data_IF_587489524717
#
_entry.id   IF_587489524717
#
_cell.length_a   1.000
_cell.length_b   1.000
_cell.length_c   1.000
_cell.angle_alpha   90.00
_cell.angle_beta   90.00
_cell.angle_gamma   90.00
#
_symmetry.space_group_name_H-M   'P 1'
#
loop_
_entity.id
_entity.type
_entity.pdbx_description
1 polymer ?
#
# COMPACT_ATOMS: atom_id res chain seq x y z
N UNK A 1 -19.34 -61.81 4.52
CA UNK A 1 -19.55 -60.59 4.17
C UNK A 1 -20.76 -60.38 3.11
N UNK A 2 -22.06 -60.07 3.27
CA UNK A 2 -23.01 -60.26 2.27
C UNK A 2 -22.99 -58.37 1.36
N UNK A 3 -22.40 -58.27 0.71
CA UNK A 3 -22.42 -57.14 -0.48
C UNK A 3 -24.09 -56.72 -0.34
N UNK A 4 -24.64 -55.91 0.26
CA UNK A 4 -25.92 -55.17 0.08
C UNK A 4 -25.65 -54.62 -1.53
N UNK A 5 -26.07 -54.82 -2.32
CA UNK A 5 -26.50 -54.40 -3.53
C UNK A 5 -27.89 -53.80 -3.80
N UNK A 6 -27.86 -52.76 -3.27
CA UNK A 6 -29.48 -51.61 -3.45
C UNK A 6 -29.68 -51.72 -4.85
N UNK A 7 -31.47 -52.73 -4.90
CA UNK A 7 -31.99 -52.67 -6.01
C UNK A 7 -32.46 -51.00 -6.74
N UNK A 8 -32.52 -51.22 -7.93
CA UNK A 8 -33.27 -49.97 -8.53
C UNK A 8 -34.76 -49.92 -8.25
N UNK A 9 -35.07 -48.72 -7.67
CA UNK A 9 -36.52 -48.36 -7.33
C UNK A 9 -37.28 -48.54 -8.60
N UNK A 10 -38.29 -49.18 -8.42
CA UNK A 10 -39.35 -48.97 -9.40
C UNK A 10 -39.96 -47.60 -9.88
N UNK A 11 -38.93 -46.69 -10.75
CA UNK A 11 -39.81 -45.38 -11.02
C UNK A 11 -40.96 -45.36 -12.01
N UNK A 12 -42.52 -45.05 -11.65
CA UNK A 12 -43.06 -45.07 -12.89
C UNK A 12 -43.75 -43.95 -13.67
N UNK A 13 -42.37 -43.18 -13.82
CA UNK A 13 -42.50 -41.48 -14.25
C UNK A 13 -42.14 -41.76 -15.71
N UNK A 14 -42.43 -41.21 -16.66
CA UNK A 14 -42.07 -40.65 -18.12
C UNK A 14 -40.92 -39.89 -17.89
N UNK A 15 -39.75 -40.29 -18.94
CA UNK A 15 -38.66 -39.37 -18.97
C UNK A 15 -39.12 -37.86 -18.67
N UNK A 16 -38.00 -37.69 -18.03
CA UNK A 16 -37.86 -35.79 -18.06
C UNK A 16 -36.39 -34.91 -18.98
N UNK A 17 -36.64 -35.11 -20.32
CA UNK A 17 -35.57 -34.41 -20.68
C UNK A 17 -34.75 -33.27 -20.57
N UNK A 18 -35.68 -32.40 -20.25
CA UNK A 18 -35.14 -31.14 -19.26
C UNK A 18 -33.94 -30.92 -17.88
N UNK A 19 -34.71 -32.23 -17.27
CA UNK A 19 -33.20 -32.89 -16.27
C UNK A 19 -32.21 -32.92 -16.59
N UNK A 20 -32.22 -33.81 -18.05
CA UNK A 20 -30.51 -33.75 -18.51
C UNK A 20 -29.90 -32.09 -18.56
N UNK A 21 -30.54 -31.58 -18.99
CA UNK A 21 -29.99 -30.16 -19.59
C UNK A 21 -29.33 -29.35 -17.71
N UNK A 22 -30.03 -29.57 -16.79
CA UNK A 22 -29.96 -29.15 -15.43
C UNK A 22 -28.60 -29.93 -14.99
N UNK A 23 -28.91 -31.22 -15.64
CA UNK A 23 -27.27 -32.05 -14.46
C UNK A 23 -26.18 -31.65 -15.83
N UNK A 24 -26.32 -31.29 -16.77
CA UNK A 24 -24.70 -31.02 -17.95
C UNK A 24 -24.58 -29.56 -17.28
N UNK A 25 -25.18 -28.71 -17.10
CA UNK A 25 -25.01 -27.17 -16.49
C UNK A 25 -24.70 -27.39 -15.52
N UNK A 26 -24.76 -28.02 -14.26
CA UNK A 26 -24.11 -28.61 -13.17
C UNK A 26 -22.69 -29.51 -13.16
N UNK A 27 -22.74 -30.23 -13.98
CA UNK A 27 -21.10 -30.52 -14.43
C UNK A 27 -20.32 -29.50 -15.19
N UNK A 28 -20.77 -28.95 -15.95
CA UNK A 28 -20.16 -27.87 -16.10
C UNK A 28 -19.53 -26.84 -15.48
N UNK A 29 -20.07 -25.98 -14.44
CA UNK A 29 -19.90 -25.05 -14.10
C UNK A 29 -18.91 -26.13 -12.33
N UNK A 30 -19.51 -27.40 -12.18
CA UNK A 30 -18.04 -28.09 -11.16
C UNK A 30 -17.04 -28.25 -11.85
N UNK A 31 -16.72 -28.88 -13.12
CA UNK A 31 -15.69 -28.83 -13.76
C UNK A 31 -14.54 -27.55 -14.20
N UNK A 32 -15.45 -26.36 -14.43
CA UNK A 32 -14.85 -24.87 -14.19
C UNK A 32 -14.68 -24.14 -13.01
N UNK A 33 -15.39 -24.97 -12.08
CA UNK A 33 -15.20 -24.66 -10.36
C UNK A 33 -13.87 -25.21 -10.17
N UNK A 34 -13.49 -26.51 -10.88
CA UNK A 34 -12.43 -27.13 -9.60
C UNK A 34 -11.01 -26.70 -10.87
N UNK A 35 -11.02 -25.99 -12.20
CA UNK A 35 -10.15 -26.14 -12.94
C UNK A 35 -9.82 -24.90 -13.01
N UNK A 36 -10.88 -23.70 -12.90
CA UNK A 36 -10.50 -22.34 -12.92
C UNK A 36 -11.02 -21.39 -12.27
N UNK A 37 -9.76 -19.72 -11.79
CA UNK A 37 -9.46 -19.03 -11.01
C UNK A 37 -10.50 -17.88 -11.41
N UNK A 38 -11.81 -18.13 -12.28
CA UNK A 38 -12.52 -17.35 -13.14
C UNK A 38 -13.52 -16.85 -11.53
N UNK A 39 -14.04 -15.27 -12.13
CA UNK A 39 -15.24 -15.11 -11.15
C UNK A 39 -16.24 -16.10 -11.23
N UNK A 40 -16.95 -16.46 -9.75
CA UNK A 40 -17.64 -17.40 -9.93
C UNK A 40 -19.38 -16.93 -10.99
N UNK A 41 -19.57 -15.57 -10.61
CA UNK A 41 -20.71 -15.22 -11.50
C UNK A 41 -20.44 -15.17 -13.39
N UNK A 42 -19.03 -14.93 -13.45
CA UNK A 42 -18.52 -15.24 -15.14
C UNK A 42 -18.65 -16.94 -15.42
N UNK A 43 -18.26 -17.78 -14.25
CA UNK A 43 -18.77 -19.44 -14.67
C UNK A 43 -20.12 -19.21 -14.80
N UNK A 44 -21.39 -18.93 -13.80
CA UNK A 44 -22.10 -19.08 -13.99
C UNK A 44 -23.38 -18.20 -14.81
N UNK A 45 -23.07 -17.20 -15.33
CA UNK A 45 -23.86 -16.55 -16.31
C UNK A 45 -22.93 -17.30 -17.40
N UNK A 46 -21.95 -17.64 -17.95
CA UNK A 46 -21.44 -18.39 -19.47
C UNK A 46 -22.10 -19.54 -19.43
N UNK A 47 -22.48 -20.51 -18.59
CA UNK A 47 -22.68 -21.71 -18.21
C UNK A 47 -23.95 -21.48 -18.84
N UNK A 48 -25.30 -20.87 -18.01
CA UNK A 48 -26.23 -20.41 -18.36
C UNK A 48 -27.08 -19.92 -19.74
N UNK A 49 -26.07 -19.50 -20.47
CA UNK A 49 -25.95 -18.83 -21.74
C UNK A 49 -26.57 -20.39 -22.46
N UNK A 50 -26.40 -21.59 -22.53
CA UNK A 50 -26.23 -22.58 -23.19
C UNK A 50 -27.24 -23.55 -22.91
N UNK A 51 -28.24 -23.00 -21.59
CA UNK A 51 -29.28 -24.05 -21.16
C UNK A 51 -30.76 -23.42 -21.56
N UNK A 52 -31.20 -24.50 -22.45
CA UNK A 52 -32.98 -24.33 -22.65
C UNK A 52 -33.75 -23.69 -21.86
N UNK A 53 -34.86 -22.72 -22.44
CA UNK A 53 -35.51 -22.11 -21.49
C UNK A 53 -36.30 -23.28 -20.83
N UNK A 54 -37.09 -23.91 -21.68
CA UNK A 54 -37.87 -25.62 -21.03
C UNK A 54 -37.09 -26.14 -19.43
N UNK A 55 -35.82 -25.99 -20.03
CA UNK A 55 -35.06 -26.76 -18.33
C UNK A 55 -34.73 -25.63 -17.48
N UNK A 56 -35.04 -24.28 -17.40
CA UNK A 56 -34.60 -23.13 -16.52
C UNK A 56 -35.37 -23.51 -15.07
N UNK A 57 -37.09 -23.93 -14.96
CA UNK A 57 -37.53 -24.31 -13.66
C UNK A 57 -36.87 -25.54 -12.99
N UNK A 58 -36.78 -26.53 -13.71
CA UNK A 58 -35.21 -27.38 -12.89
C UNK A 58 -34.36 -27.04 -12.31
N UNK A 59 -33.80 -25.77 -12.71
CA UNK A 59 -32.58 -25.07 -11.71
C UNK A 59 -32.50 -24.46 -10.36
N UNK A 60 -31.71 -24.89 -9.70
CA UNK A 60 -31.60 -24.39 -8.39
C UNK A 60 -31.62 -23.09 -8.58
N UNK A 61 -31.12 -22.31 -7.35
CA UNK A 61 -31.13 -20.21 -7.29
C UNK A 61 -29.82 -20.16 -7.75
N UNK A 62 -29.82 -19.10 -8.51
CA UNK A 62 -28.23 -18.74 -8.87
C UNK A 62 -27.35 -19.17 -7.75
N UNK A 63 -27.96 -18.52 -6.27
CA UNK A 63 -27.30 -18.93 -5.12
C UNK A 63 -26.34 -19.79 -5.17
N UNK A 64 -27.12 -20.88 -5.45
CA UNK A 64 -26.88 -22.47 -4.90
C UNK A 64 -26.40 -22.72 -5.87
N UNK A 65 -26.17 -22.40 -7.05
CA UNK A 65 -25.59 -22.95 -8.11
C UNK A 65 -23.72 -22.10 -7.92
N UNK A 66 -23.89 -20.64 -7.69
CA UNK A 66 -22.46 -20.36 -7.30
C UNK A 66 -21.69 -20.80 -6.35
N UNK A 67 -22.42 -21.49 -5.11
CA UNK A 67 -22.38 -22.50 -3.62
C UNK A 67 -21.72 -23.38 -4.29
N UNK A 68 -22.69 -24.42 -5.41
CA UNK A 68 -22.04 -25.31 -5.80
C UNK A 68 -20.67 -24.84 -6.78
N UNK A 69 -20.34 -24.34 -7.50
CA UNK A 69 -18.99 -23.56 -7.94
C UNK A 69 -18.06 -23.68 -6.72
N UNK A 70 -18.42 -22.84 -5.86
CA UNK A 70 -17.77 -22.28 -4.51
C UNK A 70 -16.95 -23.77 -3.46
N UNK A 71 -18.08 -25.10 -3.96
CA UNK A 71 -17.53 -26.41 -3.20
C UNK A 71 -16.38 -27.18 -4.02
N UNK A 72 -16.64 -26.49 -5.32
CA UNK A 72 -15.46 -27.24 -6.27
C UNK A 72 -14.01 -26.71 -6.40
N UNK A 73 -13.96 -25.29 -5.64
CA UNK A 73 -12.87 -24.88 -5.37
C UNK A 73 -12.52 -25.37 -4.38
N UNK A 74 -11.30 -26.10 -4.11
CA UNK A 74 -11.11 -26.96 -2.23
C UNK A 74 -10.16 -25.63 -2.05
N UNK A 75 -10.65 -25.13 -1.38
CA UNK A 75 -9.44 -24.27 -0.53
C UNK A 75 -8.34 -24.72 -0.45
N UNK A 76 -7.12 -24.53 -1.01
CA UNK A 76 -5.52 -24.91 -0.73
C UNK A 76 -5.32 -25.05 0.63
N UNK A 77 -5.42 -26.14 1.51
CA UNK A 77 -5.09 -25.97 3.23
C UNK A 77 -3.41 -25.79 3.52
N UNK A 78 -3.44 -24.95 4.42
CA UNK A 78 -2.10 -24.96 4.87
C UNK A 78 -1.64 -26.65 4.76
N UNK A 79 -0.52 -26.90 5.11
CA UNK A 79 0.05 -28.27 5.32
C UNK A 79 0.01 -29.00 6.80
N UNK A 80 0.33 -30.10 7.35
CA UNK A 80 0.17 -30.39 8.89
C UNK A 80 0.68 -29.38 9.66
N UNK A 81 1.64 -28.73 9.50
CA UNK A 81 2.09 -28.00 10.41
C UNK A 81 1.39 -25.98 10.36
N UNK A 82 0.57 -25.63 9.56
CA UNK A 82 0.25 -24.81 9.14
C UNK A 82 0.95 -23.66 8.50
N UNK A 83 1.96 -24.45 7.75
CA UNK A 83 2.53 -23.70 6.62
C UNK A 83 2.53 -23.73 4.95
N UNK A 84 2.97 -22.47 4.96
CA UNK A 84 2.45 -22.45 3.42
C UNK A 84 2.27 -23.91 2.41
N UNK A 85 2.27 -24.33 1.67
CA UNK A 85 2.59 -25.56 0.80
C UNK A 85 3.52 -25.52 0.31
N UNK A 86 4.92 -26.01 -0.14
CA UNK A 86 5.89 -26.56 -1.01
C UNK A 86 5.57 -25.33 -2.39
N UNK A 87 4.42 -25.67 -3.45
CA UNK A 87 4.33 -25.16 -4.54
C UNK A 87 3.95 -23.29 -4.56
N UNK A 88 3.74 -23.14 -3.19
CA UNK A 88 3.37 -21.53 -3.07
C UNK A 88 4.27 -21.27 -2.35
N UNK A 89 5.60 -21.83 -1.95
CA UNK A 89 6.88 -21.37 -1.28
C UNK A 89 7.77 -21.40 -2.42
N UNK A 90 7.74 -21.03 -3.91
CA UNK A 90 8.28 -20.70 -5.16
C UNK A 90 7.64 -20.05 -6.30
N UNK A 91 8.68 -19.33 -6.53
CA UNK A 91 7.92 -18.15 -8.05
C UNK A 91 7.50 -18.92 -9.04
N UNK A 92 7.34 -18.51 -9.92
CA UNK A 92 6.64 -19.18 -10.98
C UNK A 92 8.05 -19.25 -12.23
N UNK A 93 9.20 -19.02 -11.88
CA UNK A 93 10.29 -19.72 -12.22
C UNK A 93 11.02 -20.60 -11.74
N UNK A 94 10.38 -21.08 -10.61
CA UNK A 94 11.38 -21.89 -9.75
C UNK A 94 12.18 -21.76 -8.67
N UNK A 95 12.44 -20.16 -8.06
CA UNK A 95 13.15 -19.77 -7.09
C UNK A 95 12.22 -19.71 -5.84
N UNK A 96 13.10 -20.16 -4.99
CA UNK A 96 12.70 -19.85 -3.18
C UNK A 96 11.81 -18.33 -3.00
N UNK A 97 10.97 -18.57 -2.77
CA UNK A 97 9.95 -17.14 -2.76
C UNK A 97 9.52 -16.70 -1.35
N UNK A 98 9.39 -18.11 -0.20
CA UNK A 98 9.50 -17.38 1.14
C UNK A 98 11.04 -17.31 1.83
N UNK A 99 11.09 -16.62 2.49
CA UNK A 99 12.59 -16.04 3.20
C UNK A 99 12.37 -16.98 4.66
N UNK A 100 11.08 -16.64 5.19
CA UNK A 100 11.27 -16.83 6.44
C UNK A 100 9.29 -17.14 6.89
N UNK A 101 9.00 -18.04 7.66
CA UNK A 101 8.01 -18.35 8.09
C UNK A 101 7.72 -18.61 9.92
N UNK A 102 7.17 -18.01 10.74
CA UNK A 102 6.92 -18.71 12.02
C UNK A 102 5.08 -18.27 12.46
N UNK A 103 5.55 -18.08 13.81
CA UNK A 103 3.59 -18.21 14.12
C UNK A 103 3.71 -16.40 14.13
N UNK A 104 4.81 -15.43 14.12
CA UNK A 104 4.57 -13.65 14.22
C UNK A 104 4.51 -13.14 12.42
N UNK A 105 5.33 -14.09 11.78
CA UNK A 105 5.76 -13.42 10.29
C UNK A 105 5.85 -14.32 9.22
N UNK A 106 5.46 -14.17 7.91
CA UNK A 106 5.49 -14.65 6.92
C UNK A 106 6.14 -13.53 6.01
N UNK A 107 7.20 -13.87 5.39
CA UNK A 107 8.22 -13.15 4.45
C UNK A 107 8.24 -13.30 3.04
N UNK A 108 7.85 -13.00 2.27
CA UNK A 108 7.75 -13.41 0.32
C UNK A 108 8.59 -12.54 0.12
N UNK A 109 9.88 -13.34 -0.29
CA UNK A 109 11.28 -12.53 -1.19
C UNK A 109 12.01 -13.76 -1.92
N UNK A 110 12.42 -13.58 -3.11
CA UNK A 110 13.75 -14.49 -3.52
C UNK A 110 14.83 -13.65 -3.42
N UNK A 111 16.19 -14.42 -4.00
CA UNK A 111 17.69 -13.58 -3.89
C UNK A 111 17.34 -12.66 -5.06
N UNK A 112 16.96 -12.79 -6.06
CA UNK A 112 17.11 -12.06 -7.20
C UNK A 112 16.54 -10.40 -6.37
N UNK A 113 15.02 -10.76 -6.27
CA UNK A 113 14.36 -9.11 -5.28
C UNK A 113 15.47 -8.47 -4.69
N UNK A 114 15.86 -9.63 -3.29
CA UNK A 114 17.18 -9.39 -2.60
C UNK A 114 18.05 -8.11 -3.05
N UNK A 115 18.77 -8.76 -3.86
CA UNK A 115 19.48 -8.55 -4.68
C UNK A 115 19.16 -7.15 -5.33
N UNK A 116 17.98 -6.87 -6.11
CA UNK A 116 17.73 -5.84 -6.95
C UNK A 116 17.52 -4.45 -6.02
N UNK A 117 17.26 -5.42 -4.92
CA UNK A 117 16.60 -4.31 -3.15
C UNK A 117 18.00 -3.73 -2.75
N UNK A 118 19.06 -4.07 -2.79
CA UNK A 118 20.47 -3.85 -2.19
C UNK A 118 20.98 -2.42 -3.76
N UNK A 119 20.81 -2.71 -4.73
CA UNK A 119 21.53 -1.88 -5.74
C UNK A 119 19.94 -0.67 -5.42
N UNK A 120 19.18 -0.72 -4.80
CA UNK A 120 17.99 0.37 -4.77
C UNK A 120 18.56 1.46 -3.76
N UNK A 121 19.22 2.43 -4.11
CA UNK A 121 19.41 3.56 -3.39
C UNK A 121 18.13 4.40 -2.43
N UNK A 122 17.06 4.22 -2.65
CA UNK A 122 16.03 4.71 -2.22
C UNK A 122 14.50 3.61 -2.05
N UNK A 123 14.14 3.23 -0.83
CA UNK A 123 13.76 2.54 -0.44
C UNK A 123 12.23 3.03 -0.27
N UNK A 124 10.84 2.10 -0.15
CA UNK A 124 9.62 2.83 0.06
C UNK A 124 9.01 1.51 1.06
N UNK A 125 8.54 2.51 2.18
CA UNK A 125 7.95 1.44 2.99
C UNK A 125 6.36 1.59 3.27
N UNK A 126 5.60 0.70 3.20
CA UNK A 126 4.10 0.92 3.33
C UNK A 126 3.44 -0.26 3.93
N UNK A 127 1.79 -0.24 4.92
CA UNK A 127 1.28 -1.06 5.28
C UNK A 127 0.21 -1.15 5.00
N UNK A 128 -1.00 -2.29 4.65
CA UNK A 128 -2.01 -2.31 4.07
C UNK A 128 -2.80 -3.33 4.95
N UNK A 129 -4.20 -2.97 5.44
CA UNK A 129 -4.90 -3.56 6.20
C UNK A 129 -5.84 -4.51 5.86
N UNK A 130 -6.45 -4.10 4.70
CA UNK A 130 -7.59 -4.64 3.86
C UNK A 130 -7.55 -6.06 3.34
N UNK A 131 -6.95 -6.22 3.07
CA UNK A 131 -6.08 -7.59 2.23
C UNK A 131 -5.37 -8.73 3.36
N UNK A 132 -4.92 -7.94 4.45
CA UNK A 132 -4.14 -8.87 5.56
C UNK A 132 -5.43 -9.84 5.82
N UNK A 133 -4.67 -11.47 6.00
CA UNK A 133 -5.69 -12.56 6.34
C UNK A 133 -5.99 -11.89 7.78
N UNK A 134 -6.89 -12.99 8.65
CA UNK A 134 -7.53 -12.45 9.49
C UNK A 134 -6.53 -12.80 10.59
N UNK A 135 -5.57 -13.54 10.40
CA UNK A 135 -4.79 -14.19 11.48
C UNK A 135 -3.44 -13.34 11.49
N UNK A 136 -3.25 -12.38 10.51
CA UNK A 136 -2.06 -11.39 10.73
C UNK A 136 -2.97 -9.95 10.82
N UNK A 137 -2.29 -9.00 11.42
CA UNK A 137 -2.89 -7.81 11.58
C UNK A 137 -2.80 -6.79 10.64
N UNK A 138 -1.23 -6.93 9.43
CA UNK A 138 -1.07 -6.10 8.22
C UNK A 138 0.01 -7.14 7.49
N UNK A 139 -0.15 -6.56 5.69
CA UNK A 139 0.76 -6.83 5.31
C UNK A 139 1.37 -5.19 5.30
N UNK A 140 2.54 -5.54 5.14
CA UNK A 140 4.12 -4.79 5.44
C UNK A 140 5.01 -4.88 4.03
N UNK A 141 5.03 -3.97 3.50
CA UNK A 141 6.22 -3.99 2.42
C UNK A 141 7.00 -3.17 1.95
N UNK A 142 8.36 -3.75 1.12
CA UNK A 142 8.90 -3.01 0.74
C UNK A 142 9.23 -2.94 -0.95
N UNK A 143 9.58 -1.47 -1.04
CA UNK A 143 9.89 -1.33 -2.73
C UNK A 143 11.06 -0.72 -2.63
N UNK A 144 11.82 -0.58 -3.61
CA UNK A 144 12.92 -0.21 -4.13
C UNK A 144 12.95 0.71 -5.38
N UNK A 145 13.43 1.54 -5.46
CA UNK A 145 13.15 2.40 -6.78
C UNK A 145 14.46 2.16 -7.62
N UNK A 146 14.32 0.95 -8.48
CA UNK A 146 15.01 0.65 -9.46
C UNK A 146 15.13 1.28 -11.17
N UNK A 147 15.68 1.76 -11.12
CA UNK A 147 15.64 2.38 -13.09
C UNK A 147 14.98 3.73 -12.59
N UNK A 148 14.24 4.43 -11.96
CA UNK A 148 13.52 5.41 -11.61
C UNK A 148 11.81 4.73 -11.23
N UNK A 149 11.95 3.76 -11.40
CA UNK A 149 10.60 3.03 -11.30
C UNK A 149 10.50 2.29 -9.61
N UNK A 150 9.37 2.19 -9.46
CA UNK A 150 8.78 2.01 -7.56
C UNK A 150 8.70 0.61 -7.85
N UNK A 151 9.39 -0.35 -7.58
CA UNK A 151 8.83 -1.81 -7.38
C UNK A 151 9.01 -2.50 -6.21
N UNK A 152 7.90 -2.98 -5.61
CA UNK A 152 7.97 -4.08 -4.60
C UNK A 152 8.50 -5.13 -4.56
N UNK A 153 9.69 -5.52 -3.43
CA UNK A 153 10.42 -6.47 -3.79
C UNK A 153 10.34 -7.34 -2.65
N UNK A 154 9.65 -6.45 -1.31
CA UNK A 154 9.80 -7.85 -0.35
C UNK A 154 8.07 -7.63 0.38
N UNK A 155 7.26 -8.57 1.04
CA UNK A 155 6.12 -9.01 1.31
C UNK A 155 6.02 -9.19 2.69
N UNK A 156 5.65 -8.77 3.06
CA UNK A 156 5.86 -9.09 4.76
C UNK A 156 4.46 -9.32 5.74
N UNK A 157 3.67 -10.02 6.34
CA UNK A 157 2.17 -10.49 7.19
C UNK A 157 3.31 -10.33 8.10
N UNK A 158 2.46 -9.34 8.94
CA UNK A 158 3.01 -9.35 10.49
C UNK A 158 1.79 -9.11 11.51
N UNK A 159 1.48 -10.04 12.64
CA UNK A 159 0.69 -10.15 13.30
C UNK A 159 0.49 -8.79 14.58
N UNK A 160 1.53 -7.64 14.07
CA UNK A 160 1.07 -6.36 15.08
C UNK A 160 2.01 -5.27 14.24
N UNK A 161 1.99 -4.18 14.68
CA UNK A 161 2.56 -2.91 14.52
C UNK A 161 3.79 -2.29 15.55
N UNK A 162 4.04 -3.04 17.10
CA UNK A 162 4.96 -2.66 17.40
C UNK A 162 6.18 -2.50 16.93
N UNK A 163 7.19 -1.45 17.43
CA UNK A 163 8.70 -1.33 17.12
C UNK A 163 9.33 -3.10 16.92
N UNK A 164 9.03 -3.19 18.05
CA UNK A 164 9.67 -4.91 17.85
C UNK A 164 9.72 -6.11 17.07
N UNK A 165 7.72 -6.03 16.48
CA UNK A 165 7.31 -6.79 15.11
C UNK A 165 8.26 -6.07 13.95
N UNK A 166 8.41 -4.77 13.76
CA UNK A 166 8.78 -4.02 12.82
C UNK A 166 10.63 -4.85 12.67
N UNK A 167 11.25 -4.57 14.07
CA UNK A 167 12.45 -4.88 14.23
C UNK A 167 12.82 -6.58 14.39
N UNK A 168 11.77 -7.21 14.57
CA UNK A 168 12.05 -9.16 14.07
C UNK A 168 12.12 -9.38 12.51
N UNK A 169 11.14 -8.20 12.19
CA UNK A 169 11.37 -8.26 9.96
C UNK A 169 12.63 -8.28 9.87
N UNK A 170 12.96 -6.84 10.66
CA UNK A 170 14.61 -6.44 9.66
C UNK A 170 15.77 -7.46 10.27
N UNK A 171 15.41 -7.84 11.42
CA UNK A 171 16.93 -8.58 11.44
C UNK A 171 16.48 -10.27 10.50
N UNK A 172 15.63 -10.35 9.99
CA UNK A 172 15.65 -11.72 8.98
C UNK A 172 15.80 -11.23 7.75
N UNK A 173 15.86 -9.66 7.29
CA UNK A 173 15.97 -8.96 6.45
C UNK A 173 17.90 -8.72 6.29
N UNK A 174 17.41 -8.32 7.00
CA UNK A 174 19.58 -7.97 7.04
C UNK A 174 20.43 -9.26 7.27
N UNK A 175 19.92 -10.29 7.60
CA UNK A 175 20.61 -11.63 7.88
C UNK A 175 20.69 -12.16 5.96
N UNK A 176 20.46 -11.55 5.32
CA UNK A 176 20.77 -11.80 3.95
C UNK A 176 21.65 -11.42 2.81
N UNK A 177 21.20 -9.48 3.15
CA UNK A 177 22.42 -8.58 2.68
C UNK A 177 22.59 -7.57 3.68
N UNK A 178 24.20 -6.91 3.51
CA UNK A 178 24.22 -5.60 3.64
C UNK A 178 23.72 -4.58 3.04
N UNK A 179 22.28 -4.29 3.54
CA UNK A 179 21.91 -3.07 2.83
C UNK A 179 22.16 -1.69 3.05
N UNK A 180 22.60 -1.06 2.15
CA UNK A 180 23.11 0.40 2.50
C UNK A 180 21.88 1.29 1.62
N UNK A 181 20.72 1.38 1.98
CA UNK A 181 19.81 2.43 1.32
C UNK A 181 20.29 3.62 1.49
N UNK A 182 20.35 4.80 0.25
CA UNK A 182 20.57 6.28 1.23
C UNK A 182 19.22 6.87 1.75
N UNK A 183 18.19 6.72 1.06
CA UNK A 183 17.24 6.81 2.25
C UNK A 183 15.51 6.33 1.72
N UNK A 184 14.92 6.07 3.22
CA UNK A 184 13.85 5.22 3.64
C UNK A 184 12.52 5.83 3.84
N UNK A 185 11.84 6.36 2.37
CA UNK A 185 10.63 7.07 2.69
C UNK A 185 9.41 6.26 3.22
N UNK A 186 8.69 6.58 4.56
CA UNK A 186 7.71 5.90 5.18
C UNK A 186 6.79 6.97 5.22
N UNK A 187 5.28 6.34 6.09
CA UNK A 187 4.76 6.95 7.31
C UNK A 187 4.97 7.74 8.30
N UNK A 188 4.49 8.13 8.92
CA UNK A 188 4.68 8.87 10.22
C UNK A 188 4.29 7.71 11.45
N UNK A 189 4.29 6.56 11.31
CA UNK A 189 4.05 5.56 11.81
C UNK A 189 5.61 5.30 13.37
N UNK A 190 5.38 6.11 14.23
CA UNK A 190 6.16 5.73 15.36
C UNK A 190 7.16 3.98 15.41
N UNK A 191 6.32 3.72 15.04
CA UNK A 191 7.06 2.18 15.39
C UNK A 191 8.17 1.71 14.21
N UNK A 192 7.42 2.04 13.07
CA UNK A 192 8.31 1.91 12.03
C UNK A 192 9.56 2.95 11.99
N UNK A 193 9.06 4.29 12.31
CA UNK A 193 10.21 5.16 12.19
C UNK A 193 11.45 4.95 13.26
N UNK A 194 10.76 4.16 14.61
CA UNK A 194 12.12 3.44 15.49
C UNK A 194 12.54 2.56 15.08
N UNK A 195 12.23 1.61 14.25
CA UNK A 195 12.59 0.32 14.08
C UNK A 195 13.51 0.19 13.37
N UNK A 196 13.45 1.34 11.48
CA UNK A 196 14.20 1.80 10.51
C UNK A 196 15.70 2.78 11.49
N UNK A 197 15.28 4.03 12.46
CA UNK A 197 16.53 3.87 13.01
C UNK A 197 17.31 3.26 13.77
N UNK A 198 16.75 2.25 14.59
CA UNK A 198 17.40 1.40 15.30
C UNK A 198 18.81 0.56 14.03
N UNK A 199 17.80 -0.06 12.94
CA UNK A 199 17.73 -1.10 12.09
C UNK A 199 19.07 -0.18 11.21
N UNK A 200 19.08 0.67 10.62
CA UNK A 200 19.87 1.51 9.56
C UNK A 200 19.89 3.00 10.22
N UNK A 201 20.69 3.05 11.20
CA UNK A 201 21.08 4.37 11.67
C UNK A 201 21.75 5.59 10.78
N UNK A 202 22.23 4.96 9.92
CA UNK A 202 22.73 6.34 8.80
C UNK A 202 21.66 6.56 7.68
N UNK A 203 20.54 5.96 7.04
CA UNK A 203 19.87 6.19 6.43
C UNK A 203 19.01 7.69 6.63
N UNK A 204 18.50 8.29 5.48
CA UNK A 204 18.08 9.39 5.67
C UNK A 204 16.36 8.71 5.75
N UNK A 205 16.03 8.64 7.21
CA UNK A 205 14.29 8.85 6.81
C UNK A 205 13.47 10.06 6.43
N UNK A 206 12.80 9.35 5.69
CA UNK A 206 11.70 10.52 5.10
C UNK A 206 10.46 10.21 5.24
N UNK A 207 9.86 11.00 5.47
CA UNK A 207 8.25 10.86 6.41
C UNK A 207 7.24 11.93 5.01
N UNK A 208 6.43 11.36 4.57
CA UNK A 208 5.59 11.29 3.14
C UNK A 208 5.22 11.95 3.21
N UNK A 209 5.30 13.12 2.28
CA UNK A 209 4.71 14.72 2.32
C UNK A 209 2.98 14.82 2.08
N UNK A 210 2.57 13.72 1.45
CA UNK A 210 1.12 13.51 1.38
C UNK A 210 0.64 12.82 2.57
N UNK A 211 1.08 11.70 3.64
CA UNK A 211 1.01 11.61 4.74
C UNK A 211 1.17 12.99 6.00
N UNK A 212 2.32 13.86 5.63
CA UNK A 212 1.65 15.21 6.46
C UNK A 212 0.45 15.80 5.80
N UNK A 213 0.11 15.83 5.16
CA UNK A 213 -1.55 16.58 4.48
C UNK A 213 -2.17 16.43 5.04
N UNK A 214 -2.25 14.97 5.20
CA UNK A 214 -3.42 14.11 5.83
C UNK A 214 -3.17 13.93 7.28
N UNK A 215 -2.76 14.09 8.20
CA UNK A 215 -1.76 14.32 9.56
C UNK A 215 -2.75 16.63 9.67
N UNK A 216 -2.32 17.02 8.81
CA UNK A 216 -2.76 18.37 8.99
C UNK A 216 -4.14 18.75 9.10
N UNK A 217 -4.30 17.97 7.69
CA UNK A 217 -6.44 17.65 7.38
C UNK A 217 -6.79 17.15 8.77
N UNK A 218 -6.30 15.91 9.44
CA UNK A 218 -7.30 15.43 10.56
C UNK A 218 -7.34 16.48 11.70
N UNK A 219 -6.38 17.18 11.57
CA UNK A 219 -6.08 17.86 12.66
C UNK A 219 -6.77 18.99 12.60
N UNK A 220 -7.27 19.91 11.58
CA UNK A 220 -8.38 20.73 11.22
C UNK A 220 -9.93 20.18 11.26
N UNK A 221 -10.16 18.73 11.28
CA UNK A 221 -11.07 18.31 11.37
C UNK A 221 -11.42 17.81 13.10
N UNK A 222 -10.60 17.96 13.99
CA UNK A 222 -10.73 18.23 15.14
C UNK A 222 -10.77 19.50 15.96
N UNK A 223 -10.38 20.34 15.20
CA UNK A 223 -10.40 20.95 15.67
C UNK A 223 -11.89 22.07 15.14
N UNK A 224 -12.74 21.28 14.39
CA UNK A 224 -13.98 21.92 13.75
C UNK A 224 -13.52 23.07 12.42
N UNK A 225 -12.46 23.38 11.80
CA UNK A 225 -11.81 24.05 10.83
C UNK A 225 -12.27 23.76 9.72
N UNK A 226 -12.96 22.55 9.27
CA UNK A 226 -13.27 22.34 7.73
C UNK A 226 -14.17 23.31 7.20
N UNK A 227 -14.60 24.10 7.75
CA UNK A 227 -15.57 25.33 7.18
C UNK A 227 -14.72 26.53 7.03
N UNK A 228 -14.08 26.80 8.13
CA UNK A 228 -13.40 27.83 8.04
C UNK A 228 -12.38 27.81 6.42
N UNK A 229 -11.49 26.53 6.41
CA UNK A 229 -10.99 26.26 5.55
C UNK A 229 -11.32 26.34 3.98
N UNK A 230 -12.42 25.60 3.96
CA UNK A 230 -13.60 25.86 2.77
C UNK A 230 -13.59 27.08 2.27
N UNK A 231 -14.62 28.10 3.52
CA UNK A 231 -14.85 29.51 2.86
C UNK A 231 -13.89 30.62 3.38
N UNK A 232 -12.94 30.43 3.75
CA UNK A 232 -11.56 31.48 3.65
C UNK A 232 -10.55 31.54 3.36
N UNK A 233 -10.22 32.24 2.44
CA UNK A 233 -9.32 32.01 1.33
C UNK A 233 -8.62 32.13 1.83
N UNK A 234 -7.81 32.73 2.82
CA UNK A 234 -6.97 33.15 3.64
C UNK A 234 -6.26 32.43 4.69
N UNK A 235 -7.51 31.92 5.56
CA UNK A 235 -6.86 30.91 6.04
C UNK A 235 -6.68 29.52 5.49
N UNK A 236 -7.14 29.17 4.37
CA UNK A 236 -6.72 27.93 3.46
C UNK A 236 -5.34 28.29 3.23
N UNK A 237 -4.62 29.39 2.85
CA UNK A 237 -3.96 30.03 2.27
C UNK A 237 -2.61 29.86 3.19
N UNK A 238 -2.64 30.43 4.89
CA UNK A 238 -1.87 29.91 5.33
C UNK A 238 -1.49 28.69 6.38
N UNK A 239 -2.77 27.76 6.19
CA UNK A 239 -2.50 26.09 6.24
C UNK A 239 -1.51 25.74 5.01
N UNK A 240 -1.72 26.03 3.95
CA UNK A 240 -0.93 25.24 2.78
C UNK A 240 0.19 26.02 3.06
N UNK A 241 0.39 27.15 3.25
CA UNK A 241 1.42 27.93 3.75
C UNK A 241 2.49 26.90 4.84
N UNK A 242 1.62 26.40 6.17
CA UNK A 242 2.30 25.78 7.16
C UNK A 242 3.04 24.53 6.16
N UNK A 243 2.39 23.64 5.61
CA UNK A 243 2.93 22.85 5.05
C UNK A 243 4.26 23.02 3.51
N UNK A 244 3.83 23.87 3.37
CA UNK A 244 4.93 24.46 2.37
C UNK A 244 6.36 24.57 2.97
N UNK A 245 6.16 24.70 4.19
CA UNK A 245 7.36 24.73 5.05
C UNK A 245 8.33 23.74 4.62
N UNK A 246 7.87 22.64 4.38
CA UNK A 246 8.97 21.30 3.58
C UNK A 246 9.81 21.71 2.80
N UNK A 247 9.34 22.67 2.29
CA UNK A 247 10.29 23.25 0.81
C UNK A 247 11.06 24.27 1.27
N UNK A 248 11.28 24.18 2.49
CA UNK A 248 12.55 25.63 3.48
C UNK A 248 13.50 24.93 2.95
N UNK A 249 14.79 25.67 3.41
CA UNK A 249 16.36 24.79 3.57
C UNK A 249 15.71 24.54 4.93
N UNK A 250 16.40 23.52 5.85
CA UNK A 250 16.09 23.10 7.34
C UNK A 250 16.67 23.85 7.90
N UNK A 251 17.68 24.66 7.87
CA UNK A 251 18.06 25.95 8.63
C UNK A 251 17.18 27.19 8.67
N UNK A 252 16.55 27.13 7.89
CA UNK A 252 15.36 28.66 7.73
C UNK A 252 14.03 28.01 8.08
N UNK A 253 13.73 27.28 8.34
CA UNK A 253 12.48 25.93 8.20
C UNK A 253 12.20 27.37 9.90
N UNK A 254 12.34 27.48 10.87
CA UNK A 254 12.00 28.15 12.15
C UNK A 254 12.24 29.48 11.78
N UNK A 255 12.56 29.80 11.14
CA UNK A 255 12.58 31.38 10.71
C UNK A 255 11.08 32.04 9.57
N UNK A 256 11.30 30.90 8.52
CA UNK A 256 10.12 30.95 8.16
C UNK A 256 8.49 30.67 8.40
N UNK A 257 8.62 29.97 9.71
CA UNK A 257 7.25 29.39 10.42
C UNK A 257 7.06 30.68 11.14
N UNK A 258 7.88 31.89 11.75
CA UNK A 258 8.10 32.81 12.01
C UNK A 258 7.17 34.05 11.39
N UNK A 259 7.48 33.88 10.07
CA UNK A 259 6.76 35.05 9.08
C UNK A 259 5.26 34.38 9.02
N UNK A 260 4.90 33.08 9.05
CA UNK A 260 3.56 32.57 8.71
C UNK A 260 2.55 32.95 10.17
N UNK A 261 3.17 32.65 11.29
CA UNK A 261 2.42 33.09 12.48
C UNK A 261 1.79 34.09 12.69
N UNK A 262 1.98 35.47 12.33
CA UNK A 262 1.87 36.72 12.23
C UNK A 262 0.40 37.10 11.56
N UNK A 263 0.28 36.24 10.55
CA UNK A 263 -0.87 36.27 9.45
C UNK A 263 -2.15 35.81 9.46
N UNK A 264 -1.83 34.55 11.05
CA UNK A 264 -2.90 33.82 12.11
C UNK A 264 -4.38 34.51 12.90
N UNK A 265 -5.33 34.17 12.42
CA UNK A 265 -5.86 35.04 13.85
C UNK A 265 -6.16 34.27 14.98
N UNK A 266 -6.55 34.86 16.01
CA UNK A 266 -6.46 34.48 17.81
C UNK A 266 -7.00 32.99 18.12
N UNK A 267 -8.11 32.60 16.99
CA UNK A 267 -8.88 31.77 17.00
C UNK A 267 -8.08 30.44 16.04
N UNK A 268 -7.00 30.77 15.41
CA UNK A 268 -6.62 29.49 14.63
C UNK A 268 -5.35 28.76 15.78
N UNK A 269 -5.34 30.17 16.39
CA UNK A 269 -3.85 29.41 17.57
C UNK A 269 -4.02 27.51 18.11
N UNK A 270 -5.20 27.33 18.31
CA UNK A 270 -5.15 25.76 18.30
C UNK A 270 -4.20 25.25 17.28
N UNK A 271 -4.32 25.47 16.14
CA UNK A 271 -3.75 24.71 15.14
C UNK A 271 -2.22 24.93 14.99
N UNK A 272 -1.72 26.18 15.40
CA UNK A 272 -0.24 26.45 15.63
C UNK A 272 -0.16 25.66 16.81
N UNK A 273 -0.63 25.71 18.04
CA UNK A 273 0.17 24.97 19.08
C UNK A 273 0.23 23.47 18.55
N UNK A 274 -0.76 22.76 17.96
CA UNK A 274 -0.35 21.54 17.51
C UNK A 274 0.97 21.57 16.26
N UNK A 275 1.00 22.25 15.71
CA UNK A 275 2.16 22.68 14.52
C UNK A 275 3.05 22.15 15.31
N UNK A 276 3.45 23.31 15.94
CA UNK A 276 4.64 23.81 17.17
C UNK A 276 4.96 22.34 17.53
N UNK A 277 4.01 21.41 18.47
CA UNK A 277 4.49 20.25 19.45
C UNK A 277 4.26 19.00 18.20
N UNK A 278 4.03 19.30 16.99
CA UNK A 278 4.25 18.02 16.30
C UNK A 278 5.46 17.99 15.26
N UNK A 279 5.81 19.39 14.78
CA UNK A 279 6.47 19.61 13.27
C UNK A 279 8.10 20.70 13.74
N UNK A 280 7.41 22.04 14.42
CA UNK A 280 8.48 22.46 14.61
C UNK A 280 9.14 22.80 15.96
N UNK A 281 8.38 22.27 16.90
CA UNK A 281 9.30 22.45 18.09
C UNK A 281 8.77 23.80 19.46
N UNK A 282 7.83 23.74 20.01
CA UNK A 282 7.14 24.82 21.09
C UNK A 282 8.22 25.55 21.04
N UNK A 283 8.35 26.53 21.35
CA UNK A 283 9.05 27.69 22.17
C UNK A 283 9.32 27.47 23.75
N UNK A 284 10.51 27.85 24.09
CA UNK A 284 10.95 27.29 25.67
C UNK A 284 11.24 28.20 26.18
N UNK A 285 11.13 28.41 27.50
CA UNK A 285 11.93 30.27 28.43
C UNK A 285 10.88 30.96 27.69
N UNK A 286 11.84 32.32 27.87
CA UNK A 286 11.56 33.45 27.35
C UNK A 286 11.43 33.56 25.83
N UNK A 287 11.27 32.68 25.15
CA UNK A 287 11.60 32.17 23.62
C UNK A 287 12.91 31.97 22.88
N UNK A 288 13.77 31.86 23.27
CA UNK A 288 15.04 31.45 22.72
C UNK A 288 15.56 30.60 22.10
N UNK A 289 14.34 29.36 22.71
CA UNK A 289 15.38 27.95 22.50
C UNK A 289 13.81 27.25 21.87
N UNK A 290 13.43 26.55 21.11
CA UNK A 290 12.40 25.65 21.13
C UNK A 290 12.79 24.64 21.64
N UNK A 291 11.59 23.85 21.74
CA UNK A 291 12.09 22.14 22.33
C UNK A 291 12.12 21.22 20.88
N UNK A 292 11.93 20.46 21.24
CA UNK A 292 12.58 18.84 20.32
C UNK A 292 10.89 18.68 19.91
N UNK A 293 10.31 18.72 18.46
CA UNK A 293 8.89 18.66 18.14
C UNK A 293 8.57 16.61 17.94
N UNK A 294 7.67 16.18 18.00
CA UNK A 294 7.41 14.78 18.15
C UNK A 294 8.11 14.37 16.27
N UNK A 295 8.18 15.10 15.48
CA UNK A 295 9.13 14.68 14.14
C UNK A 295 10.08 15.82 13.50
N UNK A 296 11.10 15.41 13.55
CA UNK A 296 12.44 16.36 13.19
C UNK A 296 12.06 17.06 12.10
N UNK A 297 12.69 18.67 11.73
CA UNK A 297 12.71 19.19 10.96
C UNK A 297 13.17 17.98 9.48
N UNK A 298 14.19 17.56 9.73
CA UNK A 298 14.85 16.93 8.65
C UNK A 298 13.81 15.75 8.06
N UNK A 299 13.01 14.70 9.12
CA UNK A 299 12.12 13.58 8.24
C UNK A 299 10.99 14.50 7.73
N UNK A 300 10.52 15.62 8.08
CA UNK A 300 9.92 15.67 6.90
C UNK A 300 9.92 16.72 5.84
N UNK A 301 11.28 17.20 5.79
CA UNK A 301 11.58 18.47 4.68
C UNK A 301 11.78 17.26 3.10
N UNK A 302 11.69 18.80 2.56
CA UNK A 302 10.89 18.15 1.01
C UNK A 302 12.27 19.16 -0.10
N UNK A 303 12.85 19.62 0.71
CA UNK A 303 13.93 20.70 -0.37
C UNK A 303 14.76 20.27 -0.84
N UNK A 304 15.94 19.34 -0.23
CA UNK A 304 16.63 19.18 -1.55
C UNK A 304 15.87 17.16 -2.18
N UNK A 305 15.35 16.72 -1.83
CA UNK A 305 14.31 15.89 -2.63
C UNK A 305 14.43 16.52 -3.72
N UNK A 306 13.62 17.79 -3.60
CA UNK A 306 12.69 18.60 -4.99
C UNK A 306 13.54 18.75 -5.63
N UNK A 307 15.00 19.47 -5.43
CA UNK A 307 16.12 19.47 -6.25
C UNK A 307 16.81 18.34 -6.96
N UNK A 308 16.60 17.21 -6.76
CA UNK A 308 17.51 15.88 -6.57
C UNK A 308 16.36 15.26 -7.38
N UNK A 309 15.04 15.86 -8.06
CA UNK A 309 14.36 15.10 -8.44
C UNK A 309 13.43 13.31 -7.76
N UNK A 310 13.89 13.31 -6.62
CA UNK A 310 13.28 12.10 -5.63
C UNK A 310 12.24 12.60 -5.43
N UNK A 311 11.68 11.25 -5.12
CA UNK A 311 10.05 11.07 -4.46
C UNK A 311 9.78 11.60 -3.33
N UNK A 312 8.32 12.79 -3.25
CA UNK A 312 8.32 13.25 -2.06
C UNK A 312 7.08 12.58 -1.14
N UNK A 313 6.58 11.83 -1.62
CA UNK A 313 5.47 10.84 -1.33
C UNK A 313 5.29 9.43 -2.06
N UNK A 314 5.14 8.86 -0.83
CA UNK A 314 4.56 7.33 -1.44
C UNK A 314 3.51 6.76 -2.95
N UNK A 315 3.02 8.02 -3.11
CA UNK A 315 1.26 7.99 -4.00
C UNK A 315 1.61 6.79 -4.99
N UNK A 316 3.15 6.41 -5.59
CA UNK A 316 3.01 5.01 -6.19
C UNK A 316 3.16 4.07 -5.54
N UNK A 317 3.46 3.93 -3.89
CA UNK A 317 2.99 2.69 -3.51
C UNK A 317 1.42 2.45 -3.50
N UNK A 318 1.12 3.61 -2.64
CA UNK A 318 -0.65 3.50 -2.55
C UNK A 318 -1.40 3.16 -3.71
N UNK A 319 -1.13 4.07 -5.07
CA UNK A 319 -1.77 3.22 -6.16
C UNK A 319 -1.28 1.91 -6.71
N UNK A 320 -0.57 1.32 -6.08
CA UNK A 320 0.05 -0.36 -5.88
C UNK A 320 -1.04 -0.74 -5.22
N UNK A 321 -1.06 -0.59 -3.70
CA UNK A 321 -1.63 -1.09 -3.42
C UNK A 321 -3.60 -0.96 -3.41
N UNK A 322 -3.86 0.26 -3.96
CA UNK A 322 -5.23 0.45 -4.37
C UNK A 322 -5.45 -0.49 -5.65
N UNK A 323 -4.32 -0.92 -6.47
CA UNK A 323 -4.64 -2.30 -7.43
C UNK A 323 -4.30 -3.04 -7.12
N UNK A 324 -3.92 -3.63 -6.07
CA UNK A 324 -3.40 -4.71 -5.61
C UNK A 324 -4.74 -5.56 -4.74
N UNK A 325 -5.07 -4.54 -4.24
CA UNK A 325 -6.37 -4.78 -3.73
C UNK A 325 -7.46 -5.01 -4.16
N UNK A 326 -7.55 -4.16 -5.33
CA UNK A 326 -8.30 -4.59 -6.15
C UNK A 326 -8.37 -5.96 -7.46
N UNK A 327 -7.45 -6.34 -7.18
CA UNK A 327 -6.81 -7.95 -7.91
C UNK A 327 -7.03 -9.20 -6.87
N UNK A 328 -6.90 -8.46 -5.42
CA UNK A 328 -7.42 -9.53 -4.73
C UNK A 328 -9.19 -10.04 -4.66
N UNK A 329 -9.32 -8.48 -4.61
CA UNK A 329 -10.79 -8.46 -4.64
C UNK A 329 -12.09 -9.04 -3.54
N UNK A 330 -11.30 -9.54 -2.81
CA UNK A 330 -11.83 -9.90 -1.34
C UNK A 330 -11.29 -9.37 -0.16
N UNK A 331 -11.80 -8.69 1.13
CA UNK A 331 -11.31 -8.84 2.77
C UNK A 331 -10.63 -9.27 2.97
N UNK A 332 -9.64 -9.59 3.91
CA UNK A 332 -9.55 -10.37 4.53
C UNK A 332 -8.90 -11.98 3.63
N UNK A 333 -8.46 -11.78 2.32
CA UNK A 333 -8.09 -13.52 1.85
C UNK A 333 -7.81 -14.52 3.09
N UNK A 334 -7.84 -15.10 2.87
CA UNK A 334 -7.25 -16.77 3.13
C UNK A 334 -5.41 -16.56 2.68
N UNK A 335 -4.48 -16.95 3.63
CA UNK A 335 -3.21 -16.85 3.24
C UNK A 335 -2.76 -17.53 2.06
N UNK A 336 -3.30 -18.27 1.44
CA UNK A 336 -3.27 -19.12 0.09
C UNK A 336 -3.55 -18.39 -1.03
N UNK A 337 -4.65 -17.83 -1.09
CA UNK A 337 -4.95 -16.69 -1.49
C UNK A 337 -4.22 -15.59 -1.96
N UNK A 338 -3.95 -14.89 -0.76
CA UNK A 338 -3.17 -13.60 -1.21
C UNK A 338 -1.76 -13.91 -1.47
N UNK A 339 -1.02 -15.07 -1.11
CA UNK A 339 0.16 -15.75 -1.81
C UNK A 339 -0.02 -15.90 -3.12
N UNK A 340 -0.84 -16.50 -4.04
CA UNK A 340 -1.48 -16.88 -4.96
C UNK A 340 -1.24 -15.24 -6.27
N UNK A 341 -2.29 -14.27 -5.06
CA UNK A 341 -1.90 -13.08 -5.73
C UNK A 341 -0.58 -12.28 -5.47
N UNK A 342 0.44 -12.61 -4.53
CA UNK A 342 1.43 -11.99 -4.29
C UNK A 342 2.22 -12.94 -5.61
N UNK A 343 2.34 -13.89 -6.13
CA UNK A 343 3.12 -14.80 -6.75
C UNK A 343 2.80 -14.00 -8.55
N UNK A 344 1.73 -13.57 -8.42
CA UNK A 344 1.08 -13.27 -9.49
C UNK A 344 1.99 -11.64 -10.19
N UNK A 345 1.88 -10.84 -9.06
CA UNK A 345 2.54 -9.44 -8.51
C UNK A 345 4.43 -10.03 -9.04
N UNK A 346 5.05 -10.44 -7.98
CA UNK A 346 6.44 -11.34 -8.37
C UNK A 346 6.60 -11.52 -9.64
N UNK A 347 5.49 -12.55 -10.40
CA UNK A 347 5.93 -13.06 -12.00
C UNK A 347 5.82 -11.35 -12.73
N UNK A 348 5.10 -10.66 -13.01
CA UNK A 348 4.68 -9.61 -13.56
C UNK A 348 6.13 -8.50 -13.32
N UNK A 349 6.13 -8.19 -11.96
CA UNK A 349 7.69 -7.40 -11.57
C UNK A 349 8.77 -8.21 -12.21
N UNK A 350 9.53 -9.00 -12.28
CA UNK A 350 10.12 -9.86 -12.93
C UNK A 350 10.46 -9.38 -14.22
N UNK A 351 9.32 -9.78 -14.98
CA UNK A 351 9.39 -9.11 -16.31
C UNK A 351 9.72 -7.75 -16.50
N UNK A 352 9.32 -6.68 -15.73
CA UNK A 352 9.65 -4.94 -15.84
C UNK A 352 10.73 -5.15 -14.96
N UNK A 353 11.49 -6.03 -14.14
CA UNK A 353 12.84 -5.59 -13.76
C UNK A 353 13.69 -6.05 -15.30
N UNK A 354 13.29 -7.04 -15.49
CA UNK A 354 14.26 -7.31 -16.80
C UNK A 354 14.19 -6.35 -18.51
N UNK A 355 12.85 -5.81 -18.34
CA UNK A 355 13.00 -4.91 -19.20
C UNK A 355 13.59 -3.70 -18.86
N UNK A 356 13.79 -3.12 -18.00
CA UNK A 356 14.25 -2.27 -17.60
C UNK A 356 16.45 -2.52 -17.46
N UNK A 357 16.10 -3.63 -17.25
CA UNK A 357 17.77 -3.89 -17.21
C UNK A 357 18.06 -4.26 -18.83
N UNK A 358 17.54 -4.36 -19.87
CA UNK A 358 17.76 -4.22 -20.79
C UNK A 358 17.44 -3.27 -21.82
N UNK A 359 17.50 -1.78 -20.40
CA UNK A 359 17.38 -0.66 -21.72
C UNK A 359 16.04 0.31 -22.04
N UNK A 360 14.73 -0.41 -21.60
CA UNK A 360 13.44 -0.06 -21.86
C UNK A 360 13.31 1.07 -20.59
N UNK A 361 12.52 2.38 -20.98
CA UNK A 361 12.21 3.26 -20.09
C UNK A 361 11.12 2.91 -19.14
N UNK A 362 11.23 3.47 -18.45
CA UNK A 362 10.36 3.47 -17.18
C UNK A 362 8.71 3.88 -17.14
N UNK A 363 8.02 2.94 -16.48
CA UNK A 363 6.59 4.24 -16.22
C UNK A 363 6.48 5.45 -16.14
N UNK A 364 6.08 5.97 -17.33
CA UNK A 364 5.92 7.72 -17.74
C UNK A 364 4.80 7.74 -16.21
N UNK A 365 5.55 8.91 -15.59
CA UNK A 365 4.38 9.22 -14.74
C UNK A 365 3.34 10.16 -14.96
N UNK A 366 2.13 10.20 -14.79
CA UNK A 366 0.89 10.99 -14.85
C UNK A 366 1.25 12.69 -15.47
N UNK A 367 0.80 13.08 -16.72
CA UNK A 367 1.19 14.24 -16.39
C UNK A 367 1.00 15.23 -15.71
N UNK A 368 -0.18 15.39 -15.15
CA UNK A 368 -0.31 15.56 -13.87
C UNK A 368 0.66 15.56 -12.60
N UNK A 369 0.66 14.51 -12.60
CA UNK A 369 2.12 14.74 -11.35
C UNK A 369 3.49 14.94 -11.59
N UNK A 370 3.76 14.85 -13.08
CA UNK A 370 5.19 15.37 -13.88
C UNK A 370 5.14 17.12 -13.70
N UNK A 371 3.84 17.33 -13.85
CA UNK A 371 3.84 18.99 -14.09
C UNK A 371 3.62 19.48 -13.00
N UNK A 372 3.31 18.92 -11.80
CA UNK A 372 3.62 19.32 -10.36
C UNK A 372 4.99 18.98 -9.69
N UNK A 373 5.53 18.06 -10.28
CA UNK A 373 6.78 18.18 -9.59
C UNK A 373 7.83 19.10 -10.34
N UNK A 374 7.49 19.36 -11.49
CA UNK A 374 8.08 20.60 -12.24
C UNK A 374 8.17 21.94 -11.80
N UNK A 375 6.29 22.02 -11.58
CA UNK A 375 6.61 23.50 -11.09
C UNK A 375 6.75 23.75 -9.49
N UNK A 376 6.78 22.78 -8.92
CA UNK A 376 7.58 22.72 -7.32
C UNK A 376 9.07 22.91 -7.65
N UNK A 377 9.66 21.97 -8.04
CA UNK A 377 11.19 21.93 -8.56
C UNK A 377 11.55 23.49 -8.86
N UNK A 378 10.86 24.73 -10.12
CA UNK A 378 10.95 25.47 -10.53
C UNK A 378 11.05 26.35 -9.02
N UNK A 379 9.78 26.17 -8.36
CA UNK A 379 9.49 27.75 -7.45
C UNK A 379 10.80 27.38 -5.79
N UNK A 380 10.95 26.24 -5.83
CA UNK A 380 11.97 25.57 -5.30
C UNK A 380 13.12 25.97 -5.22
N UNK A 381 13.82 26.21 -6.35
CA UNK A 381 15.49 26.41 -7.05
C UNK A 381 15.38 27.92 -7.04
N UNK A 382 14.12 29.10 -6.62
CA UNK A 382 14.22 30.54 -6.72
C UNK A 382 13.73 30.88 -5.31
N UNK A 383 14.16 30.06 -4.19
CA UNK A 383 14.23 30.54 -2.55
C UNK A 383 15.72 31.10 -2.16
N UNK A 384 14.97 32.42 -1.75
CA UNK A 384 15.50 33.45 -1.49
C UNK A 384 15.07 33.72 0.31
N UNK A 385 15.70 33.65 1.32
CA UNK A 385 15.78 33.97 2.95
C UNK A 385 14.99 35.50 2.76
N UNK A 386 15.31 36.48 2.07
CA UNK A 386 15.17 37.67 2.08
C UNK A 386 13.43 37.73 1.51
N UNK A 387 12.68 36.73 0.66
CA UNK A 387 11.17 36.96 0.50
C UNK A 387 10.77 35.72 0.78
N UNK A 388 10.89 35.06 1.90
CA UNK A 388 10.12 34.20 2.32
C UNK A 388 8.65 33.66 2.02
N UNK A 389 7.95 35.16 2.48
CA UNK A 389 6.47 35.03 2.35
C UNK A 389 5.41 34.69 1.09
N UNK A 390 6.74 35.55 -0.06
CA UNK A 390 6.34 35.18 -1.61
C UNK A 390 6.23 33.63 -2.13
N UNK A 391 7.68 33.23 -1.63
CA UNK A 391 8.60 31.96 -1.93
C UNK A 391 7.38 30.97 -1.20
N UNK A 392 6.46 31.01 0.08
CA UNK A 392 5.48 30.13 0.90
C UNK A 392 4.41 29.89 0.24
N UNK A 393 3.73 31.56 -0.34
CA UNK A 393 2.68 31.70 -1.11
C UNK A 393 3.27 30.66 -2.38
N UNK A 394 3.89 30.81 -3.18
CA UNK A 394 4.05 30.34 -4.92
C UNK A 394 3.96 28.59 -4.62
N UNK A 395 4.77 27.90 -3.50
CA UNK A 395 5.11 26.94 -3.15
C UNK A 395 3.25 26.39 -2.85
N UNK A 396 2.79 27.10 -1.68
CA UNK A 396 1.12 26.83 -1.42
C UNK A 396 0.01 26.85 -2.45
N UNK A 397 0.53 27.74 -3.12
CA UNK A 397 -0.48 27.60 -4.39
C UNK A 397 -0.24 26.20 -5.36
N UNK A 398 0.64 25.69 -5.14
CA UNK A 398 0.51 24.08 -5.79
C UNK A 398 0.83 22.95 -4.77
N UNK A 399 0.07 23.00 -3.63
CA UNK A 399 -0.23 21.95 -2.60
C UNK A 399 -1.84 21.79 -2.40
N UNK A 400 -2.03 20.41 -1.91
CA UNK A 400 -3.17 20.62 -1.62
C UNK A 400 -3.22 19.62 -0.07
N UNK A 401 -4.11 19.74 0.35
CA UNK A 401 -4.33 19.92 1.81
C UNK A 401 -5.84 18.09 1.56
N UNK A 402 -5.19 17.15 2.16
CA UNK A 402 -6.07 15.80 2.69
C UNK A 402 -6.98 15.53 1.54
N UNK A 403 -6.21 15.07 0.41
CA UNK A 403 -6.55 14.83 -1.08
C UNK A 403 -5.73 13.41 -1.30
#
# INVERSE_FOLDING_TARGET
MEVFVKEPSEHSHAPNPDRVHVIRLKHEIKARGSSSDEATSIILFDALRSIPLNAVPGLPTNNALMQTIRRQRQPVQLDENGQLPFVFQLTDRGENFVLFEDQSMLIFTCDKNLTTLKQCKHWFMDGTFSICPKSHYQLFTVHGMFFLQIIPLVYVLLIGKAADDYNDFFDQLLLQHDFEPESILVDYESATLKSIKTKFPNVDSIGCLFHMGQCLWRELQTLGFQNKYTTNDKFRMNVKKLMALAFVPVSDVVKAYAVIVDDFEEEDYLLLDYFERVWVGQKLGRGIKRGQPKFSLQLWNMYERVIHDLPRSNNSIEGWHHAFNNRVSIKHPSIVKLTKCILREQSRFEVDIERLRAGAPPQKKRKLYADLDARLKTVTLSYNIHNIDDYLNRIAMNLKIGV
#
